data_IF_031328968707
#
_entry.id   IF_031328968707
#
_cell.length_a   1.000
_cell.length_b   1.000
_cell.length_c   1.000
_cell.angle_alpha   90.00
_cell.angle_beta   90.00
_cell.angle_gamma   90.00
#
_symmetry.space_group_name_H-M   'P 1'
#
loop_
_entity.id
_entity.type
_entity.pdbx_description
1 polymer ?
#
# COMPACT_ATOMS: atom_id res chain seq x y z
N UNK A 1 -6.03 17.22 -3.95
CA UNK A 1 -7.64 16.76 -3.27
C UNK A 1 -7.15 15.32 -3.03
N UNK A 2 -7.90 15.06 -1.93
CA UNK A 2 -7.90 14.03 -1.27
C UNK A 2 -9.25 13.13 -0.96
N UNK A 3 -9.36 12.14 -1.84
CA UNK A 3 -10.50 10.73 -1.77
C UNK A 3 -10.48 9.76 -1.09
N UNK A 4 -11.60 9.38 -0.03
CA UNK A 4 -11.14 8.48 1.06
C UNK A 4 -12.11 7.47 0.75
N UNK A 5 -11.86 6.78 0.86
CA UNK A 5 -12.60 5.05 0.51
C UNK A 5 -12.64 4.07 1.75
N UNK A 6 -13.33 3.18 2.11
CA UNK A 6 -12.98 2.12 2.35
C UNK A 6 -13.51 0.80 1.91
N UNK A 7 -12.75 -0.38 1.87
CA UNK A 7 -12.65 -1.58 0.92
C UNK A 7 -12.81 -2.75 2.44
N UNK A 8 -13.77 -3.13 2.19
CA UNK A 8 -14.38 -4.51 3.91
C UNK A 8 -13.98 -3.37 5.08
N UNK A 9 -13.27 -3.07 5.67
CA UNK A 9 -12.74 -2.16 6.30
C UNK A 9 -11.58 -1.55 6.73
N UNK A 10 -10.43 -1.71 5.26
CA UNK A 10 -9.38 -1.10 5.37
C UNK A 10 -9.69 0.03 4.43
N UNK A 11 -8.91 1.58 5.19
CA UNK A 11 -8.81 2.86 4.46
C UNK A 11 -8.17 2.71 3.35
N UNK A 12 -8.44 2.98 1.72
CA UNK A 12 -7.68 3.40 0.55
C UNK A 12 -8.12 5.00 0.29
N UNK A 13 -7.20 5.69 0.45
CA UNK A 13 -7.11 7.08 0.30
C UNK A 13 -6.39 7.64 -1.38
N UNK A 14 -6.80 7.89 -2.13
CA UNK A 14 -6.29 8.72 -3.32
C UNK A 14 -5.90 10.19 -3.42
N UNK A 15 -4.79 10.03 -3.51
CA UNK A 15 -4.54 11.80 -3.30
C UNK A 15 -3.36 12.45 -4.63
N UNK A 16 -4.17 13.22 -5.41
CA UNK A 16 -4.20 14.72 -6.13
C UNK A 16 -3.27 15.39 -5.66
N UNK A 17 -1.82 15.42 -6.04
CA UNK A 17 -1.01 16.64 -5.39
C UNK A 17 -0.88 17.54 -7.08
N UNK A 18 -1.12 18.32 -6.68
CA UNK A 18 -0.76 19.59 -7.11
C UNK A 18 0.72 19.44 -7.87
N UNK A 19 0.72 19.74 -9.53
CA UNK A 19 1.78 19.88 -10.03
C UNK A 19 2.53 18.49 -10.22
N UNK A 20 2.21 17.58 -9.85
CA UNK A 20 2.51 15.74 -9.62
C UNK A 20 1.55 15.39 -10.64
N UNK A 21 2.64 14.67 -12.00
CA UNK A 21 1.83 13.88 -12.97
C UNK A 21 1.36 12.50 -11.77
N UNK A 22 -0.21 11.88 -12.17
CA UNK A 22 -0.23 10.90 -11.46
C UNK A 22 -0.97 10.69 -10.41
N UNK A 23 -1.40 9.99 -9.46
CA UNK A 23 -2.23 9.86 -8.74
C UNK A 23 -1.54 8.49 -7.07
N UNK A 24 -1.47 9.30 -6.59
CA UNK A 24 -0.88 8.24 -5.22
C UNK A 24 -1.91 7.78 -4.37
N UNK A 25 -1.66 6.66 -3.86
CA UNK A 25 -2.87 5.36 -3.07
C UNK A 25 -2.27 5.23 -1.72
N UNK A 26 -2.69 5.53 -0.78
CA UNK A 26 -2.61 5.10 0.38
C UNK A 26 -3.70 3.69 0.74
N UNK A 27 -3.37 2.80 1.54
CA UNK A 27 -4.07 1.80 1.52
C UNK A 27 -3.66 1.07 2.87
N UNK A 28 -4.61 1.00 4.05
CA UNK A 28 -4.32 0.32 5.11
C UNK A 28 -4.24 -0.82 4.55
N UNK A 29 -3.57 -1.94 5.26
CA UNK A 29 -3.48 -3.33 4.98
C UNK A 29 -3.02 -4.09 6.74
N UNK A 30 -3.12 -5.18 6.48
CA UNK A 30 -3.37 -5.84 8.15
C UNK A 30 -2.28 -7.48 7.51
N UNK A 31 -1.10 -7.45 6.86
CA UNK A 31 -0.82 -8.97 6.80
C UNK A 31 0.96 -8.83 7.29
N UNK A 32 0.58 -10.24 7.86
CA UNK A 32 1.53 -10.52 8.87
C UNK A 32 2.95 -10.76 8.48
N UNK A 33 4.11 -10.47 9.16
CA UNK A 33 5.68 -10.76 8.50
C UNK A 33 6.56 -11.56 9.56
N UNK A 34 7.44 -12.25 8.79
CA UNK A 34 8.17 -12.84 10.08
C UNK A 34 9.56 -11.68 10.31
N UNK A 35 9.80 -10.83 9.91
CA UNK A 35 10.66 -9.60 10.24
C UNK A 35 9.97 -9.38 11.53
N UNK A 36 11.37 -9.36 12.31
CA UNK A 36 11.43 -8.64 13.57
C UNK A 36 11.42 -7.77 13.61
N UNK A 37 10.55 -6.40 14.38
CA UNK A 37 11.34 -4.80 14.32
C UNK A 37 10.43 -3.99 15.40
N UNK A 38 10.93 -3.60 16.23
CA UNK A 38 11.28 -2.84 17.56
C UNK A 38 10.28 -1.31 17.07
N UNK A 39 10.86 -0.74 16.22
CA UNK A 39 9.77 0.45 15.53
C UNK A 39 9.61 0.43 14.72
N UNK A 40 8.74 1.28 13.98
CA UNK A 40 8.21 1.59 12.89
C UNK A 40 9.01 1.82 11.85
N UNK A 41 9.08 0.65 11.08
CA UNK A 41 10.11 1.23 9.63
C UNK A 41 9.49 1.55 8.45
N UNK A 42 9.68 2.27 7.39
CA UNK A 42 9.52 2.91 6.19
C UNK A 42 10.68 2.00 5.24
N UNK A 43 9.94 1.39 4.12
CA UNK A 43 10.69 0.56 3.43
C UNK A 43 10.44 0.98 1.74
N UNK A 44 11.35 1.45 1.34
CA UNK A 44 11.48 1.72 -0.07
C UNK A 44 11.37 0.47 -0.88
N UNK A 45 10.34 0.73 -1.91
CA UNK A 45 10.22 -0.75 -2.70
C UNK A 45 9.92 -0.37 -4.07
N UNK A 46 9.81 -1.41 -4.84
CA UNK A 46 9.34 -1.24 -6.46
C UNK A 46 8.36 -2.42 -6.87
N UNK A 47 7.56 -2.63 -5.83
CA UNK A 47 6.95 -4.53 -6.69
C UNK A 47 5.58 -3.24 -7.56
N UNK A 48 5.88 -4.25 -8.97
CA UNK A 48 4.94 -3.93 -9.71
C UNK A 48 3.40 -4.53 -9.02
N UNK A 49 2.36 -3.48 -9.55
CA UNK A 49 1.05 -3.64 -9.89
C UNK A 49 0.00 -3.65 -11.52
N UNK A 50 -0.82 -4.19 -11.27
CA UNK A 50 -1.30 -4.03 -12.68
C UNK A 50 -2.02 -2.07 -12.90
N UNK A 51 -1.71 -1.27 -11.91
CA UNK A 51 -2.26 -0.15 -12.36
C UNK A 51 -0.83 0.81 -11.92
N UNK A 52 0.06 0.28 -11.17
CA UNK A 52 0.93 1.21 -11.05
C UNK A 52 2.34 0.43 -10.25
N UNK A 53 2.42 0.71 -9.17
CA UNK A 53 3.47 0.31 -8.18
C UNK A 53 3.43 0.83 -6.88
N UNK A 54 3.94 -0.13 -5.86
CA UNK A 54 3.97 0.13 -4.75
C UNK A 54 5.33 0.39 -4.42
N UNK A 55 5.39 2.12 -3.73
CA UNK A 55 7.00 2.54 -3.91
C UNK A 55 7.51 2.31 -2.25
N UNK A 56 6.26 2.44 -1.58
CA UNK A 56 6.37 2.14 0.17
C UNK A 56 5.64 0.97 0.70
N UNK A 57 6.08 0.95 1.59
CA UNK A 57 6.06 -0.23 2.65
C UNK A 57 6.18 0.25 4.07
N UNK A 58 4.75 -0.02 5.03
CA UNK A 58 5.43 0.65 6.31
C UNK A 58 4.74 -0.76 7.29
N UNK A 59 6.06 -1.37 7.79
CA UNK A 59 5.86 -2.33 8.70
C UNK A 59 5.50 -1.40 10.43
N UNK A 60 4.65 -2.39 10.75
CA UNK A 60 4.62 -1.67 12.26
C UNK A 60 4.78 -2.94 13.47
N UNK A 61 5.58 -2.94 14.37
CA UNK A 61 5.31 -3.49 15.68
C UNK A 61 4.01 -3.78 15.90
N UNK A 62 4.06 -4.88 16.78
CA UNK A 62 2.87 -5.42 17.25
C UNK A 62 3.29 -6.34 18.42
N UNK A 63 2.18 -6.58 19.56
CA UNK A 63 2.52 -7.36 20.41
C UNK A 63 2.60 -9.36 19.78
N UNK A 64 2.28 -9.11 18.92
CA UNK A 64 1.99 -10.59 17.93
C UNK A 64 3.80 -10.70 17.06
N UNK A 65 4.27 -10.01 16.90
CA UNK A 65 5.27 -9.87 15.59
C UNK A 65 5.28 -8.60 14.96
N UNK A 66 5.47 -8.80 13.68
CA UNK A 66 5.37 -7.79 12.70
C UNK A 66 4.23 -7.33 11.52
N UNK A 67 3.69 -6.93 11.29
CA UNK A 67 2.83 -6.56 10.04
C UNK A 67 3.29 -5.04 9.51
N UNK A 68 2.48 -5.56 7.74
CA UNK A 68 2.92 -4.54 6.54
C UNK A 68 1.04 -3.64 7.07
N UNK A 69 1.86 -2.38 7.95
CA UNK A 69 0.58 -2.02 8.15
C UNK A 69 -0.34 -0.79 7.13
N UNK A 70 0.82 -0.34 6.46
CA UNK A 70 0.16 0.66 5.41
C UNK A 70 0.97 0.36 3.84
N UNK A 71 0.35 0.93 3.17
CA UNK A 71 1.29 0.97 1.62
C UNK A 71 1.13 2.28 0.81
N UNK A 72 2.12 2.67 0.35
CA UNK A 72 2.10 3.90 -1.00
C UNK A 72 2.08 3.38 -2.25
N UNK A 73 1.14 3.65 -3.56
CA UNK A 73 1.52 3.50 -4.63
C UNK A 73 1.22 4.34 -5.31
N UNK A 74 2.26 4.37 -6.30
CA UNK A 74 2.10 5.27 -7.52
C UNK A 74 1.26 4.93 -8.73
N UNK A 75 0.18 5.05 -9.15
CA UNK A 75 -0.94 5.20 -9.97
C UNK A 75 -0.21 5.22 -11.43
N UNK A 76 0.08 5.21 -12.65
CA UNK A 76 0.12 4.98 -13.97
C UNK A 76 -0.83 5.97 -14.29
N UNK A 77 -0.59 7.36 -15.03
CA UNK A 77 -1.10 8.17 -14.75
C UNK A 77 -2.41 8.31 -15.53
N UNK A 78 -2.61 7.17 -16.62
CA UNK A 78 -3.85 7.22 -17.44
C UNK A 78 -4.26 5.64 -16.38
N UNK A 79 -4.30 5.17 -15.66
CA UNK A 79 -4.79 3.98 -14.50
C UNK A 79 -6.09 5.11 -14.01
N UNK A 80 -7.14 4.28 -13.78
CA UNK A 80 -8.62 4.94 -13.27
C UNK A 80 -8.76 3.60 -12.53
N UNK A 81 -7.87 2.84 -11.88
CA UNK A 81 -8.78 1.75 -10.77
C UNK A 81 -10.05 1.98 -9.83
N UNK A 82 -11.19 1.50 -9.52
CA UNK A 82 -11.87 1.28 -8.05
C UNK A 82 -10.86 1.35 -7.22
N UNK A 83 -11.48 1.84 -5.83
CA UNK A 83 -10.87 1.39 -4.20
C UNK A 83 -10.97 -0.21 -4.33
N UNK A 84 -11.22 -1.13 -4.92
CA UNK A 84 -11.45 -2.44 -4.51
C UNK A 84 -10.90 -3.06 -5.25
N UNK A 85 -9.96 -2.40 -6.72
CA UNK A 85 -9.51 -2.78 -7.54
C UNK A 85 -8.27 -2.86 -7.37
N UNK A 86 -7.59 -1.76 -6.81
CA UNK A 86 -6.34 -1.44 -6.63
C UNK A 86 -6.16 -2.10 -4.82
N UNK A 87 -6.85 -2.43 -4.32
CA UNK A 87 -6.80 -2.72 -2.86
C UNK A 87 -6.62 -4.37 -3.25
N UNK A 88 -7.35 -4.58 -3.81
CA UNK A 88 -7.21 -6.49 -4.15
C UNK A 88 -5.79 -6.82 -5.12
N UNK A 89 -5.39 -5.90 -5.79
CA UNK A 89 -3.91 -6.00 -6.44
C UNK A 89 -2.87 -6.04 -5.44
N UNK A 90 -3.19 -4.50 -4.54
CA UNK A 90 -2.05 -4.48 -3.73
C UNK A 90 -2.11 -6.10 -2.62
N UNK A 91 -3.01 -6.79 -1.85
CA UNK A 91 -3.58 -7.79 -1.31
C UNK A 91 -2.71 -8.98 -1.74
N UNK A 92 -2.76 -9.20 -3.49
CA UNK A 92 -2.08 -9.92 -4.23
C UNK A 92 -0.99 -9.39 -4.70
N UNK A 93 -0.27 -8.55 -4.70
CA UNK A 93 1.20 -8.82 -4.66
C UNK A 93 1.49 -8.69 -3.47
N UNK A 94 1.45 -8.29 -2.34
CA UNK A 94 1.75 -8.60 -0.75
C UNK A 94 1.76 -9.95 -0.55
N UNK A 95 1.24 -10.63 -0.85
CA UNK A 95 0.90 -12.13 -0.68
C UNK A 95 1.95 -12.90 -1.52
N UNK A 96 2.26 -12.25 -2.47
CA UNK A 96 3.27 -13.01 -2.94
C UNK A 96 4.63 -13.02 -2.63
N UNK A 97 5.46 -11.40 -2.33
CA UNK A 97 6.38 -11.24 -1.73
C UNK A 97 6.49 -11.54 -0.35
N UNK A 98 5.49 -11.39 0.11
CA UNK A 98 5.50 -11.45 2.01
C UNK A 98 5.93 -10.22 2.29
N UNK A 99 6.77 -9.88 3.62
CA UNK A 99 7.78 -8.95 3.94
C UNK A 99 9.05 -8.75 3.67
N UNK A 100 9.52 -9.54 2.68
CA UNK A 100 10.58 -9.66 1.56
C UNK A 100 10.66 -8.60 0.82
N UNK A 101 10.08 -7.32 0.51
CA UNK A 101 9.40 -6.68 -0.75
C UNK A 101 11.25 -6.36 -1.63
#
# INVERSE_FOLDING_TARGET
MIERHKVDRFGVSFLRIPGKQGRIVFADVAIFCEKEIHEIEYIDTKIALEYGEIVKIILCPTDLGTIICNVVVELNSQSQPTPEEIYRDILSALNRVGCTP
#
